data_IF_436239569635
#
_entry.id   IF_436239569635
#
_cell.length_a   1.000
_cell.length_b   1.000
_cell.length_c   1.000
_cell.angle_alpha   90.00
_cell.angle_beta   90.00
_cell.angle_gamma   90.00
#
_symmetry.space_group_name_H-M   'P 1'
#
loop_
_entity.id
_entity.type
_entity.pdbx_description
1 polymer ?
#
# COMPACT_ATOMS: atom_id res chain seq x y z
N UNK A 1 16.94 15.29 0.65
CA UNK A 1 15.31 14.89 0.20
C UNK A 1 15.22 13.64 0.21
N UNK A 2 14.94 12.99 0.96
CA UNK A 2 15.06 12.24 1.81
C UNK A 2 13.97 10.94 2.10
N UNK A 3 14.39 10.15 1.03
CA UNK A 3 13.71 8.57 0.65
C UNK A 3 13.38 8.03 1.93
N UNK A 4 11.85 7.76 2.05
CA UNK A 4 10.91 6.96 3.31
C UNK A 4 11.48 5.52 3.31
N UNK A 5 12.21 5.50 4.28
CA UNK A 5 12.71 3.82 4.04
C UNK A 5 10.97 3.10 4.36
N UNK A 6 11.39 1.69 3.92
CA UNK A 6 10.33 0.42 3.63
C UNK A 6 9.72 0.22 4.83
N UNK A 7 10.25 0.38 6.20
CA UNK A 7 9.65 0.35 7.31
C UNK A 7 8.41 1.50 7.29
N UNK A 8 9.49 2.73 7.79
CA UNK A 8 8.63 3.87 7.75
C UNK A 8 7.21 3.95 7.08
N UNK A 9 7.47 3.32 5.54
CA UNK A 9 6.76 3.26 4.28
C UNK A 9 5.61 1.92 4.80
N UNK A 10 6.03 0.98 5.68
CA UNK A 10 4.52 -0.02 6.34
C UNK A 10 3.90 0.36 6.97
N UNK A 11 4.77 1.74 7.65
CA UNK A 11 3.90 2.05 9.50
C UNK A 11 2.82 3.37 8.70
N UNK A 12 3.67 4.20 8.01
CA UNK A 12 2.73 5.30 7.14
C UNK A 12 1.21 4.69 6.35
N UNK A 13 1.54 3.52 5.91
CA UNK A 13 0.57 2.92 5.12
C UNK A 13 -0.45 2.40 5.76
N UNK A 14 0.11 2.04 6.76
CA UNK A 14 -0.97 1.09 7.81
C UNK A 14 -1.84 2.28 8.53
N UNK A 15 -0.92 3.26 8.78
CA UNK A 15 -1.56 4.16 9.42
C UNK A 15 -2.63 4.89 8.51
N UNK A 16 -2.56 5.02 7.14
CA UNK A 16 -3.86 5.47 6.34
C UNK A 16 -4.64 4.47 6.42
N UNK A 17 -4.35 3.58 6.30
CA UNK A 17 -5.54 2.49 6.49
C UNK A 17 -6.67 2.26 7.42
N UNK A 18 -5.81 2.68 8.74
CA UNK A 18 -6.72 2.66 10.07
C UNK A 18 -7.54 3.95 9.61
N UNK A 19 -7.33 4.85 9.19
CA UNK A 19 -7.93 6.25 9.00
C UNK A 19 -9.11 6.39 8.15
N UNK A 20 -8.62 5.47 7.35
CA UNK A 20 -9.86 5.45 5.47
C UNK A 20 -10.66 4.68 5.90
N UNK A 21 -10.52 3.57 6.25
CA UNK A 21 -11.13 2.37 6.15
C UNK A 21 -12.32 2.31 7.00
N UNK A 22 -13.60 1.87 6.77
CA UNK A 22 -14.50 1.17 7.03
C UNK A 22 -14.48 0.90 8.55
N UNK A 23 -14.55 1.84 9.47
CA UNK A 23 -15.24 1.51 10.72
C UNK A 23 -13.72 0.93 12.37
N UNK A 24 -13.45 2.09 12.73
CA UNK A 24 -12.50 1.94 13.85
C UNK A 24 -12.88 1.03 15.30
N UNK A 25 -14.06 0.35 15.16
CA UNK A 25 -14.69 -0.37 16.57
C UNK A 25 -14.78 -1.91 16.62
N UNK A 26 -14.13 -2.44 15.21
CA UNK A 26 -14.21 -3.58 15.33
C UNK A 26 -12.78 -4.57 14.92
N UNK A 27 -12.27 -3.84 13.77
CA UNK A 27 -11.09 -4.42 12.84
C UNK A 27 -9.68 -4.17 13.48
N UNK A 28 -9.50 -2.87 13.87
CA UNK A 28 -7.96 -1.62 14.26
C UNK A 28 -7.10 -2.83 14.71
N UNK A 29 -7.80 -4.05 15.65
CA UNK A 29 -6.82 -4.98 16.57
C UNK A 29 -5.61 -5.54 15.54
N UNK A 30 -5.95 -6.24 14.63
CA UNK A 30 -4.82 -6.91 13.60
C UNK A 30 -4.18 -6.27 12.22
N UNK A 31 -4.05 -5.06 11.83
CA UNK A 31 -3.91 -5.24 10.63
C UNK A 31 -2.58 -5.36 10.17
N UNK A 32 -2.36 -6.46 10.03
CA UNK A 32 -0.64 -6.80 9.34
C UNK A 32 -0.54 -6.49 7.88
N UNK A 33 1.27 -6.11 7.73
CA UNK A 33 1.18 -6.28 6.72
C UNK A 33 1.13 -7.18 5.51
N UNK A 34 0.70 -8.29 5.98
CA UNK A 34 0.13 -9.60 5.34
C UNK A 34 -1.08 -9.75 5.01
N UNK A 35 -2.19 -8.99 5.94
CA UNK A 35 -3.61 -8.70 6.05
C UNK A 35 -3.87 -8.20 4.11
N UNK A 36 -4.67 -9.16 3.38
CA UNK A 36 -5.07 -8.46 1.91
C UNK A 36 -6.53 -7.72 2.65
N UNK A 37 -6.19 -6.36 2.32
CA UNK A 37 -6.99 -5.69 2.26
C UNK A 37 -8.61 -5.47 1.96
N UNK A 38 -8.45 -6.08 0.78
CA UNK A 38 -9.93 -5.92 -0.50
C UNK A 38 -10.96 -7.37 0.59
N UNK A 39 -10.05 -8.48 0.72
CA UNK A 39 -10.51 -10.00 1.04
C UNK A 39 -11.07 -9.54 2.51
N UNK A 40 -10.31 -8.35 2.74
CA UNK A 40 -10.71 -8.80 4.70
C UNK A 40 -11.67 -7.48 4.92
N UNK A 41 -12.07 -6.76 3.81
CA UNK A 41 -13.34 -5.68 3.86
C UNK A 41 -12.98 -4.18 4.50
N UNK A 42 -11.33 -4.20 4.46
CA UNK A 42 -11.07 -2.58 5.58
C UNK A 42 -10.84 -1.92 4.65
N UNK A 43 -10.77 -1.99 2.93
CA UNK A 43 -11.00 -1.59 1.50
C UNK A 43 -11.61 -2.12 0.79
N UNK A 44 -12.63 -1.22 0.11
CA UNK A 44 -13.27 -1.32 -1.20
C UNK A 44 -12.35 -1.18 -1.93
N UNK A 45 -12.25 -1.44 -3.50
CA UNK A 45 -11.72 -1.35 -5.00
C UNK A 45 -11.41 0.12 -4.68
N UNK A 46 -12.00 1.32 -4.49
CA UNK A 46 -11.89 2.36 -4.70
C UNK A 46 -11.04 2.96 -3.56
N UNK A 47 -10.71 2.47 -2.49
CA UNK A 47 -10.15 2.55 -0.83
C UNK A 47 -8.89 2.43 -1.76
N UNK A 48 -8.60 0.94 -2.78
CA UNK A 48 -7.30 0.66 -2.68
C UNK A 48 -6.39 1.34 -3.65
N UNK A 49 -7.57 1.74 -4.62
CA UNK A 49 -6.79 3.11 -5.69
C UNK A 49 -6.59 4.08 -5.32
N UNK A 50 -7.34 4.73 -3.66
CA UNK A 50 -6.93 5.69 -2.99
C UNK A 50 -5.45 5.60 -2.16
N UNK A 51 -5.44 4.23 -1.37
CA UNK A 51 -3.89 3.79 -1.00
C UNK A 51 -3.13 4.11 -1.83
N UNK A 52 -3.21 3.08 -3.23
CA UNK A 52 -2.33 3.44 -4.32
C UNK A 52 -1.71 4.78 -4.17
N UNK A 53 -2.58 5.58 -4.40
CA UNK A 53 -1.96 7.14 -5.09
C UNK A 53 -1.36 7.46 -3.80
N UNK A 54 -1.81 7.58 -2.27
CA UNK A 54 -0.91 7.91 -1.30
C UNK A 54 0.38 7.49 -1.12
N UNK A 55 0.61 6.53 -1.37
CA UNK A 55 1.65 5.41 -1.34
C UNK A 55 2.46 6.06 -2.42
N UNK A 56 1.73 6.31 -3.37
CA UNK A 56 3.09 6.85 -4.68
C UNK A 56 3.15 8.21 -4.30
N UNK A 57 2.52 9.11 -3.69
CA UNK A 57 2.81 10.12 -3.54
C UNK A 57 3.57 10.40 -2.21
N UNK A 58 3.71 9.44 -0.91
CA UNK A 58 5.01 9.31 0.12
C UNK A 58 5.88 8.76 -0.03
N UNK A 59 5.97 7.66 -1.03
CA UNK A 59 7.33 7.50 -1.65
C UNK A 59 7.88 8.35 -3.08
N UNK A 60 7.22 9.14 -3.45
CA UNK A 60 8.10 9.87 -4.40
C UNK A 60 7.90 8.73 -5.41
N UNK A 61 6.95 7.82 -5.76
CA UNK A 61 7.08 6.92 -7.58
C UNK A 61 5.95 6.59 -7.83
N UNK A 62 5.83 6.23 -9.25
CA UNK A 62 4.79 5.57 -9.88
C UNK A 62 4.73 3.95 -9.70
N UNK A 63 3.59 3.36 -8.70
CA UNK A 63 3.23 2.24 -8.75
C UNK A 63 2.39 1.99 -9.79
N UNK A 64 3.16 1.07 -10.73
CA UNK A 64 2.36 0.65 -12.42
C UNK A 64 1.87 -0.34 -12.24
N UNK A 65 -0.08 -0.50 -11.65
CA UNK A 65 -0.49 -1.62 -11.84
C UNK A 65 -1.12 -2.49 -13.17
N UNK A 66 0.22 -2.50 -13.67
CA UNK A 66 0.06 -3.48 -14.86
C UNK A 66 -1.28 -4.78 -14.58
N UNK A 67 -1.86 -4.81 -15.72
CA UNK A 67 -2.63 -5.54 -15.89
C UNK A 67 -2.66 -7.08 -15.60
N UNK A 68 -1.25 -7.60 -15.62
CA UNK A 68 -0.49 -8.92 -15.04
C UNK A 68 -0.44 -8.94 -13.89
N UNK A 69 -0.42 -7.63 -12.91
CA UNK A 69 -0.20 -7.81 -11.46
C UNK A 69 -1.17 -8.17 -10.61
N UNK A 70 -0.86 -9.77 -9.99
CA UNK A 70 -1.84 -10.59 -8.96
C UNK A 70 -2.34 -9.16 -8.34
N UNK A 71 -3.76 -9.12 -7.89
CA UNK A 71 -4.65 -8.31 -7.15
C UNK A 71 -4.19 -8.67 -5.92
N UNK A 72 -4.10 -9.81 -5.80
CA UNK A 72 -3.98 -10.36 -4.58
C UNK A 72 -2.51 -10.49 -3.58
N UNK A 73 -1.35 -9.97 -4.32
CA UNK A 73 -0.41 -9.42 -4.41
C UNK A 73 -0.09 -8.24 -3.71
N UNK A 74 -0.47 -7.15 -4.60
CA UNK A 74 -0.86 -5.68 -3.89
C UNK A 74 -2.22 -5.62 -2.94
N UNK A 75 -3.00 -6.28 -2.94
CA UNK A 75 -3.89 -5.94 -2.09
C UNK A 75 -3.11 -6.15 -0.30
N UNK A 76 -2.22 -6.28 -0.36
CA UNK A 76 -1.15 -6.53 1.20
C UNK A 76 -0.74 -4.74 1.24
N UNK A 77 -0.63 -4.60 2.55
CA UNK A 77 0.39 -3.63 3.02
C UNK A 77 1.66 -3.66 2.65
N UNK A 78 2.52 -5.32 2.51
CA UNK A 78 3.78 -5.27 2.05
C UNK A 78 3.98 -5.47 0.62
N UNK A 79 2.86 -5.98 -0.43
CA UNK A 79 3.20 -6.09 -1.25
C UNK A 79 3.15 -5.16 -2.35
N UNK A 80 2.29 -3.95 -1.79
CA UNK A 80 2.25 -2.56 -2.32
C UNK A 80 3.82 -1.50 -1.90
N UNK A 81 4.07 -1.81 -0.46
CA UNK A 81 5.07 -1.65 -0.36
C UNK A 81 6.53 -1.92 -0.85
N UNK A 82 6.87 -2.83 -0.99
CA UNK A 82 7.53 -3.11 -1.73
C UNK A 82 7.26 -3.27 -3.57
N UNK A 83 6.00 -3.19 -3.95
CA UNK A 83 6.24 -2.43 -5.26
C UNK A 83 6.43 -0.93 -5.91
N UNK A 84 5.94 0.25 -4.24
CA UNK A 84 6.87 1.01 -4.35
C UNK A 84 8.41 1.27 -4.40
N UNK A 85 8.58 0.30 -3.84
CA UNK A 85 10.49 0.40 -3.48
C UNK A 85 11.21 -0.56 -4.85
N UNK A 86 10.44 -1.28 -5.46
CA UNK A 86 10.82 -1.87 -7.20
C UNK A 86 10.62 -0.94 -8.09
N UNK A 87 9.60 0.04 -7.90
CA UNK A 87 9.39 0.75 -8.91
C UNK A 87 10.43 2.10 -8.89
N UNK A 88 11.17 2.17 -7.84
CA UNK A 88 11.82 3.11 -7.47
C UNK A 88 13.57 2.92 -7.77
N UNK A 89 13.36 1.33 -7.84
CA UNK A 89 15.09 0.51 -8.36
C UNK A 89 15.10 0.54 -9.82
N UNK A 90 13.58 0.44 -10.57
CA UNK A 90 13.75 0.32 -11.99
C UNK A 90 13.84 1.49 -12.30
N UNK A 91 13.58 2.60 -11.93
CA UNK A 91 13.83 3.66 -12.14
C UNK A 91 15.44 4.20 -12.27
N UNK A 92 16.34 3.78 -11.48
CA UNK A 92 17.19 4.13 -11.20
C UNK A 92 18.27 3.51 -12.63
N UNK A 93 17.48 2.64 -13.43
CA UNK A 93 18.48 1.75 -14.65
C UNK A 93 17.76 1.95 -15.74
N UNK A 94 16.68 3.10 -16.02
CA UNK A 94 16.27 3.42 -17.33
C UNK A 94 17.45 5.18 -17.92
#
# INVERSE_FOLDING_TARGET
MDTIAYQDLIEVVTRWVLQNGPDPLGGAGLVTPETDLLASGLLDSLGLMNLVAYTESVARCRIDLQLDVDLAEFSTIRGLCGLAVQSRDGMRQG
#
